data_IF_767868759836
#
_entry.id   IF_767868759836
#
_cell.length_a   1.000
_cell.length_b   1.000
_cell.length_c   1.000
_cell.angle_alpha   90.00
_cell.angle_beta   90.00
_cell.angle_gamma   90.00
#
_symmetry.space_group_name_H-M   'P 1'
#
loop_
_entity.id
_entity.type
_entity.pdbx_description
1 polymer ?
#
# COMPACT_ATOMS: atom_id res chain seq x y z
N UNK A 1 -19.02 11.28 2.82
CA UNK A 1 -19.52 10.49 3.12
C UNK A 1 -18.48 9.38 3.43
N UNK A 2 -19.32 9.19 4.75
CA UNK A 2 -18.01 8.00 5.26
C UNK A 2 -18.58 6.11 4.49
N UNK A 3 -17.86 5.70 4.92
CA UNK A 3 -17.05 4.66 3.44
C UNK A 3 -16.01 3.67 4.16
N UNK A 4 -15.76 2.24 4.40
CA UNK A 4 -15.00 1.88 4.52
C UNK A 4 -14.33 1.47 3.05
N UNK A 5 -12.56 1.25 3.61
CA UNK A 5 -11.56 1.36 2.90
C UNK A 5 -12.00 -0.03 2.03
N UNK A 6 -12.69 -0.72 2.54
CA UNK A 6 -13.32 -1.97 1.81
C UNK A 6 -13.89 -1.82 0.53
N UNK A 7 -15.12 -1.00 0.81
CA UNK A 7 -16.05 -0.12 0.07
C UNK A 7 -15.79 0.50 -1.03
N UNK A 8 -14.23 0.97 -1.09
CA UNK A 8 -13.57 1.78 -2.48
C UNK A 8 -12.33 1.85 -3.12
N UNK A 9 -11.89 0.32 -2.01
CA UNK A 9 -10.66 -0.57 -2.59
C UNK A 9 -10.65 -1.70 -2.46
N UNK A 10 -9.80 -2.69 -3.38
CA UNK A 10 -9.59 -4.15 -2.77
C UNK A 10 -8.13 -3.73 -1.74
N UNK A 11 -8.24 -4.81 -1.60
CA UNK A 11 -6.96 -4.94 -0.55
C UNK A 11 -6.02 -6.44 -0.77
N UNK A 12 -4.74 -6.60 -0.64
CA UNK A 12 -4.21 -7.97 -1.30
C UNK A 12 -3.13 -7.70 -0.11
N UNK A 13 -3.16 -8.56 0.48
CA UNK A 13 -1.77 -8.08 1.98
C UNK A 13 -0.84 -9.56 1.18
N UNK A 14 0.43 -8.93 1.38
CA UNK A 14 1.66 -9.57 0.80
C UNK A 14 1.85 -10.73 1.83
N UNK A 15 2.59 -11.37 1.64
CA UNK A 15 2.86 -12.83 1.46
C UNK A 15 4.19 -12.83 1.09
N UNK A 16 5.63 -13.33 1.75
CA UNK A 16 7.45 -13.18 1.65
C UNK A 16 6.87 -14.50 1.07
N UNK A 17 7.46 -15.44 -0.52
CA UNK A 17 8.52 -16.37 -0.29
C UNK A 17 9.78 -16.76 0.26
N UNK A 18 10.00 -17.56 0.17
CA UNK A 18 11.14 -18.24 0.46
C UNK A 18 12.80 -17.50 0.39
N UNK A 19 13.39 -16.91 1.47
CA UNK A 19 14.85 -16.53 1.04
C UNK A 19 15.11 -16.87 0.00
N UNK A 20 15.20 -18.43 -0.24
CA UNK A 20 15.97 -18.78 -1.08
C UNK A 20 15.67 -18.61 -2.55
N UNK A 21 14.69 -17.66 -2.89
CA UNK A 21 14.15 -16.80 -4.19
C UNK A 21 14.94 -15.82 -4.20
N UNK A 22 15.39 -14.88 -3.36
CA UNK A 22 16.05 -13.71 -3.63
C UNK A 22 17.14 -13.58 -4.13
N UNK A 23 17.48 -12.72 -4.75
CA UNK A 23 18.92 -11.90 -5.49
C UNK A 23 18.81 -10.79 -5.39
N UNK A 24 19.87 -10.49 -5.87
CA UNK A 24 19.98 -8.82 -6.28
C UNK A 24 20.73 -8.57 -7.75
N UNK A 25 20.35 -9.57 -8.43
CA UNK A 25 21.05 -9.50 -9.74
C UNK A 25 19.94 -9.04 -10.51
N UNK A 26 18.59 -8.46 -10.21
CA UNK A 26 17.13 -8.37 -11.34
C UNK A 26 16.33 -9.55 -11.78
N UNK A 27 16.90 -10.73 -11.39
CA UNK A 27 16.23 -11.96 -11.80
C UNK A 27 14.98 -11.91 -11.39
N UNK A 28 13.79 -12.12 -11.89
CA UNK A 28 12.50 -12.35 -11.39
C UNK A 28 11.78 -10.69 -11.34
N UNK A 29 10.66 -10.72 -10.47
CA UNK A 29 10.37 -9.50 -10.26
C UNK A 29 10.85 -8.65 -9.20
N UNK A 30 10.77 -7.77 -9.43
CA UNK A 30 11.04 -6.58 -7.74
C UNK A 30 10.38 -6.92 -6.48
N UNK A 31 10.97 -6.85 -5.46
CA UNK A 31 10.32 -7.40 -4.35
C UNK A 31 10.50 -6.39 -3.13
N UNK A 32 9.53 -5.97 -2.59
CA UNK A 32 9.48 -5.31 -1.47
C UNK A 32 8.79 -5.85 0.12
N UNK A 33 9.46 -6.11 0.86
CA UNK A 33 9.01 -6.74 1.89
C UNK A 33 8.17 -5.52 3.20
N UNK A 34 8.67 -4.33 2.94
CA UNK A 34 8.27 -3.09 3.99
C UNK A 34 8.74 -1.90 2.98
N UNK A 35 8.43 -0.63 3.65
CA UNK A 35 9.22 0.67 3.30
C UNK A 35 10.41 0.71 3.28
N UNK A 36 11.35 0.27 3.28
CA UNK A 36 12.91 0.91 3.13
C UNK A 36 13.41 1.17 2.04
N UNK A 37 12.60 1.09 0.90
CA UNK A 37 13.19 1.69 -0.30
C UNK A 37 12.21 2.58 -1.08
N UNK A 38 10.98 2.93 0.31
CA UNK A 38 10.19 4.23 -0.68
C UNK A 38 10.60 5.24 -0.33
N UNK A 39 10.28 5.96 -1.50
CA UNK A 39 10.88 7.32 -2.17
C UNK A 39 9.54 8.38 -1.80
N UNK A 40 9.22 9.37 -2.28
CA UNK A 40 8.49 10.17 -1.89
C UNK A 40 6.91 9.96 -3.08
N UNK A 41 7.08 9.67 -3.61
CA UNK A 41 5.74 8.58 -4.23
C UNK A 41 6.03 7.04 -4.61
N UNK A 42 7.30 6.94 -5.30
CA UNK A 42 7.22 5.78 -5.88
C UNK A 42 8.88 5.11 -5.09
N UNK A 43 8.38 3.63 -4.87
CA UNK A 43 9.55 3.06 -4.62
C UNK A 43 10.89 3.04 -5.59
N UNK A 44 12.08 2.12 -5.10
CA UNK A 44 13.27 2.11 -5.88
C UNK A 44 13.36 0.53 -5.76
N UNK A 45 14.35 -0.57 -6.09
CA UNK A 45 14.49 -1.91 -5.64
C UNK A 45 15.89 -2.01 -5.26
N UNK A 46 16.14 -2.92 -4.44
CA UNK A 46 17.41 -3.35 -4.27
C UNK A 46 17.79 -4.92 -4.45
N UNK A 47 16.17 -5.46 -4.44
CA UNK A 47 15.62 -7.11 -4.22
C UNK A 47 14.85 -7.55 -4.88
N UNK A 48 15.00 -8.38 -5.74
CA UNK A 48 14.31 -9.38 -7.01
C UNK A 48 13.82 -11.04 -5.97
N UNK A 49 12.61 -11.54 -6.58
CA UNK A 49 12.62 -12.43 -6.38
C UNK A 49 12.25 -13.70 -7.57
N UNK A 50 12.35 -14.86 -7.81
CA UNK A 50 12.35 -15.82 -9.06
C UNK A 50 11.11 -16.11 -8.92
N UNK A 51 10.59 -16.37 -7.53
CA UNK A 51 8.74 -16.69 -7.19
C UNK A 51 8.36 -15.68 -6.22
N UNK A 52 7.15 -15.85 -6.41
CA UNK A 52 5.96 -14.77 -5.77
C UNK A 52 4.91 -15.30 -5.41
N UNK A 53 4.36 -15.37 -4.23
CA UNK A 53 3.11 -15.51 -3.71
C UNK A 53 1.70 -14.28 -4.32
N UNK A 54 2.19 -13.23 -3.22
CA UNK A 54 1.46 -11.81 -3.88
C UNK A 54 2.21 -11.13 -4.52
N UNK A 55 1.11 -10.01 -5.06
CA UNK A 55 1.53 -8.99 -6.24
C UNK A 55 1.20 -7.93 -5.89
N UNK A 56 2.09 -6.32 -6.61
CA UNK A 56 1.14 -5.16 -6.36
C UNK A 56 1.53 -4.98 -8.56
N UNK A 57 0.48 -4.14 -8.75
CA UNK A 57 0.04 -3.90 -10.36
C UNK A 57 0.27 -2.34 -10.11
N UNK A 58 0.96 -1.70 -11.84
CA UNK A 58 1.14 -0.35 -11.80
C UNK A 58 -0.46 0.12 -11.46
N UNK A 59 -0.58 1.48 -10.71
CA UNK A 59 -1.66 1.82 -10.25
C UNK A 59 -2.31 1.44 -8.78
N UNK A 60 -1.57 0.38 -8.35
CA UNK A 60 -2.01 -0.02 -6.69
C UNK A 60 -1.04 1.04 -5.98
N UNK A 61 -1.76 1.08 -5.00
CA UNK A 61 -1.15 2.20 -3.79
C UNK A 61 -0.77 0.33 -2.80
N UNK A 62 0.55 1.06 -2.57
CA UNK A 62 1.44 0.38 -1.74
C UNK A 62 1.59 0.69 -0.13
N UNK A 63 0.97 -0.05 1.06
CA UNK A 63 0.63 0.46 2.47
C UNK A 63 1.16 -0.62 3.20
N UNK A 64 2.25 0.22 4.54
CA UNK A 64 2.58 -0.49 5.41
C UNK A 64 1.74 -1.14 6.05
N UNK A 65 1.43 -2.76 6.72
CA UNK A 65 1.17 -3.11 7.07
C UNK A 65 1.87 -3.31 9.03
N UNK A 66 2.89 -3.28 8.51
CA UNK A 66 3.77 -3.37 10.07
C UNK A 66 4.72 -2.27 10.42
N UNK A 67 5.08 -2.20 11.57
CA UNK A 67 5.83 -1.08 11.94
C UNK A 67 6.59 -0.27 11.00
N UNK A 68 7.00 0.74 10.54
CA UNK A 68 5.63 1.52 11.04
C UNK A 68 4.67 1.47 10.18
N UNK A 69 3.16 1.50 10.70
CA UNK A 69 2.07 1.42 9.57
C UNK A 69 1.52 2.38 9.22
N UNK A 70 1.32 2.47 8.14
CA UNK A 70 0.35 3.44 7.40
C UNK A 70 1.65 4.04 6.01
N UNK A 71 2.76 4.23 6.48
CA UNK A 71 3.43 4.63 5.23
C UNK A 71 2.78 4.43 3.65
N UNK A 72 2.83 5.14 2.22
CA UNK A 72 2.35 4.70 1.13
C UNK A 72 3.30 5.13 0.24
N UNK A 73 3.34 4.40 -0.79
CA UNK A 73 3.98 4.62 -1.91
C UNK A 73 2.83 4.27 -3.45
N UNK A 74 3.23 4.59 -4.34
CA UNK A 74 2.72 5.01 -5.47
C UNK A 74 3.28 3.32 -6.27
N UNK A 75 2.42 2.54 -6.53
CA UNK A 75 2.93 0.90 -7.36
C UNK A 75 3.20 1.72 -8.76
N UNK A 76 4.59 1.43 -9.26
CA UNK A 76 4.75 1.99 -10.90
C UNK A 76 4.95 0.78 -11.77
N UNK A 77 5.23 -0.18 -11.23
CA UNK A 77 5.87 -1.27 -11.72
C UNK A 77 5.01 -2.73 -10.89
N UNK A 78 5.21 -4.09 -12.25
CA UNK A 78 4.73 -4.81 -11.62
C UNK A 78 5.90 -5.86 -10.54
N UNK A 79 5.41 -5.98 -9.35
CA UNK A 79 5.93 -6.20 -8.26
C UNK A 79 5.47 -7.42 -6.96
N UNK A 80 6.56 -8.25 -6.88
CA UNK A 80 6.21 -9.08 -5.74
C UNK A 80 6.22 -8.13 -3.92
N UNK A 81 5.11 -8.36 -3.42
CA UNK A 81 5.19 -7.66 -2.05
C UNK A 81 5.44 -8.87 -0.76
N UNK A 82 6.13 -8.71 0.23
CA UNK A 82 6.18 -9.14 1.57
C UNK A 82 4.94 -9.16 2.36
N UNK A 83 5.15 -9.88 3.79
CA UNK A 83 4.29 -9.81 4.96
C UNK A 83 4.23 -8.38 5.41
N UNK A 84 5.31 -7.11 5.39
CA UNK A 84 5.05 -5.99 5.60
C UNK A 84 4.18 -4.74 5.38
N UNK A 85 3.95 -5.07 3.54
CA UNK A 85 3.20 -4.61 2.69
C UNK A 85 1.64 -5.22 2.44
N UNK A 86 0.45 -4.54 2.04
CA UNK A 86 -0.18 -4.35 1.27
C UNK A 86 -0.46 -3.63 0.12
N UNK A 87 -1.08 -4.19 -0.54
CA UNK A 87 -1.22 -3.52 -2.15
C UNK A 87 -3.16 -3.02 -2.27
N UNK A 88 -3.15 -1.95 -2.42
CA UNK A 88 -4.90 -1.37 -2.39
C UNK A 88 -5.15 -1.03 -3.40
N UNK A 89 -5.70 -1.07 -4.44
CA UNK A 89 -6.27 -1.05 -5.48
C UNK A 89 -7.86 -0.50 -5.69
N UNK A 90 -8.14 0.99 -6.05
CA UNK A 90 -8.75 1.73 -6.34
C UNK A 90 -10.28 0.83 -6.94
N UNK A 91 -11.51 0.48 -6.99
CA UNK A 91 -12.52 0.14 -7.11
C UNK A 91 -13.90 1.11 -7.49
N UNK A 92 -13.46 2.25 -6.50
CA UNK A 92 -14.72 3.11 -6.82
C UNK A 92 -14.42 4.82 -6.83
N UNK A 93 -13.32 5.22 -6.38
CA UNK A 93 -12.51 6.26 -6.27
C UNK A 93 -11.12 6.43 -7.01
N UNK A 94 -10.51 7.31 -7.47
CA UNK A 94 -9.50 8.10 -8.10
C UNK A 94 -8.20 6.88 -7.78
N UNK A 95 -7.46 6.36 -8.63
CA UNK A 95 -6.33 5.32 -7.64
C UNK A 95 -5.39 6.77 -7.17
N UNK A 96 -4.96 7.64 -7.87
CA UNK A 96 -4.15 8.98 -6.94
C UNK A 96 -4.75 9.33 -6.14
N UNK A 97 -6.43 9.48 -5.70
CA UNK A 97 -6.87 10.00 -4.35
C UNK A 97 -7.25 9.25 -3.80
N UNK A 98 -6.88 7.82 -4.04
CA UNK A 98 -6.85 6.91 -2.92
C UNK A 98 -4.84 6.95 -1.93
N UNK A 99 -4.50 7.09 -2.97
CA UNK A 99 -3.07 7.65 -2.40
C UNK A 99 -3.21 8.53 -1.18
N UNK A 100 -3.36 9.86 -1.50
CA UNK A 100 -3.81 11.40 -0.85
C UNK A 100 -4.64 10.52 0.52
N UNK A 101 -5.80 10.30 0.45
CA UNK A 101 -6.73 9.84 1.56
C UNK A 101 -5.92 8.74 2.76
N UNK A 102 -5.49 7.61 2.19
CA UNK A 102 -4.77 6.99 2.76
C UNK A 102 -3.51 7.48 3.98
N UNK A 103 -2.87 8.50 2.70
CA UNK A 103 -1.52 9.39 3.56
C UNK A 103 -2.54 10.51 4.88
N UNK A 104 -3.35 11.01 4.10
CA UNK A 104 -4.16 11.95 4.89
C UNK A 104 -4.38 11.29 6.59
N UNK A 105 -4.55 9.77 6.05
CA UNK A 105 -4.68 8.77 7.47
C UNK A 105 -4.38 8.10 8.37
N UNK A 106 -2.81 8.67 7.71
CA UNK A 106 -1.80 7.77 8.43
C UNK A 106 -2.27 7.75 9.77
N UNK A 107 -2.06 8.72 10.89
CA UNK A 107 -2.38 8.28 12.48
C UNK A 107 -3.73 7.74 13.26
N UNK A 108 -4.56 7.92 12.23
CA UNK A 108 -5.68 6.55 12.12
C UNK A 108 -5.55 5.32 11.87
N UNK A 109 -4.42 5.01 11.12
CA UNK A 109 -4.34 3.78 11.10
C UNK A 109 -3.58 3.53 12.11
N UNK A 110 -2.55 4.35 12.19
CA UNK A 110 -1.45 4.04 13.08
C UNK A 110 -2.19 3.85 14.89
N UNK A 111 -3.14 4.48 14.80
CA UNK A 111 -4.15 4.49 16.15
C UNK A 111 -4.65 2.77 16.23
N UNK A 112 -5.49 2.39 15.36
CA UNK A 112 -5.76 0.63 15.03
C UNK A 112 -5.10 0.10 14.68
N UNK A 113 -3.82 0.54 15.11
CA UNK A 113 -3.06 -1.00 14.90
C UNK A 113 -2.63 -2.08 16.09
N UNK A 114 -2.22 -2.94 16.16
CA UNK A 114 -1.75 -3.77 17.38
C UNK A 114 -0.39 -3.96 17.69
N UNK A 115 -0.41 -3.89 18.82
CA UNK A 115 1.21 -4.40 19.41
C UNK A 115 1.97 -2.83 19.74
N UNK A 116 2.63 -3.00 20.84
CA UNK A 116 3.11 -2.03 21.26
C UNK A 116 4.51 -1.43 20.63
N UNK A 117 5.40 -2.33 20.56
CA UNK A 117 7.12 -2.43 20.11
C UNK A 117 6.70 -2.56 18.83
N UNK A 118 6.19 -3.60 18.16
CA UNK A 118 5.52 -4.13 16.69
C UNK A 118 4.36 -3.85 16.44
N UNK A 119 4.25 -3.16 15.76
CA UNK A 119 2.27 -2.49 15.17
C UNK A 119 2.23 -3.52 13.96
N UNK A 120 1.20 -3.40 14.00
CA UNK A 120 0.78 -4.41 12.80
C UNK A 120 -0.53 -4.35 13.15
N UNK A 121 -1.29 -4.45 11.44
CA UNK A 121 -2.36 -4.24 11.26
C UNK A 121 -3.28 -5.07 10.15
N UNK A 122 -4.18 -5.92 10.39
CA UNK A 122 -4.74 -7.45 10.13
C UNK A 122 -6.05 -6.64 8.68
N UNK A 123 -5.36 -7.80 7.53
CA UNK A 123 -6.72 -7.16 6.31
C UNK A 123 -8.15 -6.84 7.00
N UNK A 124 -8.39 -7.58 7.75
CA UNK A 124 -10.15 -7.26 8.11
C UNK A 124 -10.07 -5.69 9.00
N UNK A 125 -9.09 -5.36 9.51
CA UNK A 125 -9.41 -4.36 10.52
C UNK A 125 -9.01 -3.06 9.34
N UNK A 126 -7.61 -3.36 8.41
CA UNK A 126 -7.54 -2.46 7.58
C UNK A 126 -8.74 -2.19 6.65
N UNK A 127 -9.55 -3.33 5.82
CA UNK A 127 -10.37 -2.94 5.17
C UNK A 127 -11.97 -2.26 5.75
N UNK A 128 -12.31 -2.38 7.16
CA UNK A 128 -13.49 -1.69 7.26
C UNK A 128 -12.83 -0.51 8.14
N UNK A 129 -11.79 0.11 8.18
CA UNK A 129 -11.43 1.91 8.58
C UNK A 129 -12.28 2.73 7.53
N UNK A 130 -12.55 3.28 8.72
CA UNK A 130 -14.10 3.91 8.12
C UNK A 130 -12.85 5.29 7.70
N UNK A 131 -13.50 5.89 6.29
CA UNK A 131 -12.89 7.46 5.96
C UNK A 131 -13.48 7.99 5.24
N UNK A 132 -13.57 9.15 5.50
CA UNK A 132 -14.71 10.75 4.79
C UNK A 132 -13.65 10.48 3.34
N UNK A 133 -15.05 9.73 2.80
CA UNK A 133 -14.69 10.01 1.12
C UNK A 133 -15.14 11.52 0.45
N UNK A 134 -14.58 11.86 -0.63
CA UNK A 134 -15.00 13.23 -1.12
C UNK A 134 -16.08 12.51 -2.36
N UNK A 135 -16.54 13.50 -2.81
CA UNK A 135 -17.60 13.29 -4.16
C UNK A 135 -16.60 13.06 -5.34
N UNK A 136 -17.05 12.59 -6.18
CA UNK A 136 -16.13 12.46 -7.61
C UNK A 136 -14.95 13.33 -8.36
N UNK A 137 -16.40 14.91 -8.47
CA UNK A 137 -15.87 16.61 -8.70
C UNK A 137 -14.38 16.56 -7.39
N UNK A 138 -14.38 16.41 -5.84
CA UNK A 138 -13.70 17.01 -4.89
C UNK A 138 -12.73 16.01 -5.46
N UNK A 139 -12.35 14.70 -5.78
CA UNK A 139 -11.14 13.93 -6.03
C UNK A 139 -10.83 14.54 -6.80
N UNK A 140 -10.84 14.66 -8.23
CA UNK A 140 -10.52 15.33 -9.37
C UNK A 140 -9.53 16.41 -8.88
N UNK A 141 -10.19 17.48 -8.04
CA UNK A 141 -10.04 18.59 -7.69
C UNK A 141 -8.66 18.52 -6.61
N UNK A 142 -8.75 17.23 -6.21
CA UNK A 142 -7.70 17.23 -4.88
C UNK A 142 -6.34 16.36 -5.76
N UNK A 143 -6.85 15.63 -7.25
CA UNK A 143 -5.88 15.20 -7.41
C UNK A 143 -4.99 16.05 -7.98
N UNK A 144 -6.02 17.26 -8.76
CA UNK A 144 -5.26 18.24 -9.95
C UNK A 144 -4.50 19.29 -8.89
N UNK A 145 -4.72 19.02 -7.48
CA UNK A 145 -4.17 20.59 -6.64
C UNK A 145 -2.85 19.86 -6.02
N UNK A 146 -2.37 18.08 -5.88
CA UNK A 146 -2.06 17.63 -5.01
C UNK A 146 -0.46 16.77 -6.00
N UNK A 147 -0.56 17.80 -7.32
CA UNK A 147 0.79 16.59 -7.75
C UNK A 147 1.91 16.79 -7.31
N UNK A 148 2.90 15.35 -7.34
CA UNK A 148 4.07 15.77 -6.85
C UNK A 148 4.82 16.03 -8.16
#
# INVERSE_FOLDING_TARGET
MKQTLGQIASVTMGQSPSSNFYNNEQLGLPFLQGCTTFGRLYPTYDTWTTFYNKEALPGDVLFTVRAPVGDVNLCRDHIAIGRGLASIRATTVLPRYLFYILEANKSKFQSASSGTIYQSINKDKLANMQLEVHSANEQQHIVGTRRA
#
